data_IF_986980664203
#
_entry.id   IF_986980664203
#
_cell.length_a   1.000
_cell.length_b   1.000
_cell.length_c   1.000
_cell.angle_alpha   90.00
_cell.angle_beta   90.00
_cell.angle_gamma   90.00
#
_symmetry.space_group_name_H-M   'P 1'
#
loop_
_entity.id
_entity.type
_entity.pdbx_description
1 polymer ?
#
# COMPACT_ATOMS: atom_id res chain seq x y z
N UNK A 1 -1.32 15.24 12.13
CA UNK A 1 -1.05 14.05 12.84
C UNK A 1 -1.99 12.92 12.52
N UNK A 2 -2.62 12.62 13.39
CA UNK A 2 -3.58 11.51 13.56
C UNK A 2 -3.74 10.96 12.30
N UNK A 3 -4.32 11.57 11.13
CA UNK A 3 -5.41 10.87 9.95
C UNK A 3 -3.97 10.17 8.91
N UNK A 4 -2.66 10.93 9.33
CA UNK A 4 -1.65 10.47 8.32
C UNK A 4 -1.38 8.66 9.19
N UNK A 5 -1.03 9.02 10.36
CA UNK A 5 -0.53 7.99 11.41
C UNK A 5 -1.25 6.49 10.98
N UNK A 6 -2.98 6.85 10.76
CA UNK A 6 -3.91 5.80 10.75
C UNK A 6 -4.16 5.27 9.21
N UNK A 7 -3.34 6.30 8.26
CA UNK A 7 -3.10 5.93 6.71
C UNK A 7 -1.74 4.61 6.64
N UNK A 8 -1.03 5.48 7.44
CA UNK A 8 0.35 4.58 7.49
C UNK A 8 0.03 3.07 8.02
N UNK A 9 -0.75 2.98 9.04
CA UNK A 9 -0.98 1.81 9.33
C UNK A 9 -1.83 0.55 8.80
N UNK A 10 -3.32 1.33 8.00
CA UNK A 10 -3.84 1.07 7.01
C UNK A 10 -3.38 0.28 5.31
N UNK A 11 -2.10 1.04 5.01
CA UNK A 11 -1.44 0.55 4.03
C UNK A 11 -0.53 -0.29 4.14
N UNK A 12 0.32 0.10 5.62
CA UNK A 12 1.19 -1.18 5.80
C UNK A 12 0.60 -2.69 6.15
N UNK A 13 -0.78 -2.39 7.13
CA UNK A 13 -1.66 -3.91 6.50
C UNK A 13 -2.20 -4.68 5.55
N UNK A 14 -2.67 -3.57 4.88
CA UNK A 14 -2.64 -3.76 3.06
C UNK A 14 -1.76 -4.42 2.51
N UNK A 15 0.11 -4.11 2.76
CA UNK A 15 0.80 -4.41 1.92
C UNK A 15 1.58 -6.04 2.27
N UNK A 16 1.00 -6.33 3.65
CA UNK A 16 2.16 -7.37 4.21
C UNK A 16 0.16 -8.24 3.74
N UNK A 17 -1.27 -8.26 3.74
CA UNK A 17 -1.77 -9.31 2.94
C UNK A 17 -2.06 -9.25 2.29
N UNK A 18 -1.75 -8.54 0.95
CA UNK A 18 -1.04 -9.24 -0.46
C UNK A 18 -0.02 -9.83 -0.44
N UNK A 19 1.00 -9.15 0.29
CA UNK A 19 2.58 -10.10 0.25
C UNK A 19 1.79 -11.74 0.96
N UNK A 20 0.96 -11.88 1.58
CA UNK A 20 0.50 -13.01 2.26
C UNK A 20 -0.57 -13.80 1.13
N UNK A 21 -0.78 -13.11 -0.04
CA UNK A 21 -1.66 -13.76 -1.07
C UNK A 21 -3.46 -14.03 -0.50
N UNK A 22 -3.79 -13.07 0.73
CA UNK A 22 -4.79 -13.39 1.42
C UNK A 22 -6.10 -13.58 0.24
N UNK A 23 -6.55 -14.46 0.05
CA UNK A 23 -8.39 -15.25 -0.07
C UNK A 23 -9.40 -13.83 -0.34
N UNK A 24 -9.24 -13.24 0.68
CA UNK A 24 -10.15 -12.32 1.09
C UNK A 24 -10.03 -11.07 0.04
N UNK A 25 -8.95 -10.62 -0.46
CA UNK A 25 -8.69 -9.27 -1.04
C UNK A 25 -8.08 -10.01 -2.95
N UNK A 26 -8.66 -11.08 -3.08
CA UNK A 26 -9.21 -11.88 -4.87
C UNK A 26 -10.27 -10.53 -5.24
N UNK A 27 -11.09 -10.27 -4.57
CA UNK A 27 -11.96 -9.10 -5.29
C UNK A 27 -11.40 -7.65 -5.60
N UNK A 28 -10.47 -7.75 -4.96
CA UNK A 28 -9.56 -6.54 -5.25
C UNK A 28 -8.71 -6.76 -6.31
N UNK A 29 -8.24 -7.49 -6.63
CA UNK A 29 -7.32 -7.97 -7.96
C UNK A 29 -8.30 -7.59 -9.34
N UNK A 30 -8.44 -6.45 -9.68
CA UNK A 30 -9.00 -6.79 -11.00
C UNK A 30 -8.11 -7.00 -11.98
N UNK A 31 -8.47 -8.37 -12.68
CA UNK A 31 -8.03 -8.81 -14.06
C UNK A 31 -8.66 -8.26 -14.89
N UNK A 32 -7.67 -7.09 -15.57
CA UNK A 32 -8.16 -6.65 -16.16
C UNK A 32 -8.45 -7.07 -17.53
N UNK A 33 -9.58 -6.84 -18.27
CA UNK A 33 -10.62 -7.41 -19.07
C UNK A 33 -9.39 -7.75 -20.34
N UNK A 34 -8.11 -8.00 -20.93
CA UNK A 34 -7.27 -8.05 -21.99
C UNK A 34 -7.52 -9.50 -22.21
N UNK A 35 -8.61 -9.95 -21.64
CA UNK A 35 -8.61 -11.19 -22.30
C UNK A 35 -10.28 -11.21 -22.91
N UNK A 36 -10.67 -10.15 -23.08
CA UNK A 36 -11.72 -9.68 -24.15
C UNK A 36 -12.12 -9.72 -25.57
N UNK A 37 -11.00 -10.16 -25.86
CA UNK A 37 -10.06 -10.66 -27.33
C UNK A 37 -9.98 -11.80 -27.38
N UNK A 38 -10.87 -13.29 -26.60
CA UNK A 38 -10.79 -14.17 -27.30
C UNK A 38 -10.38 -15.21 -26.37
N UNK A 39 -11.72 -15.72 -25.59
CA UNK A 39 -12.11 -17.15 -25.47
C UNK A 39 -11.61 -17.00 -24.11
N UNK A 40 -12.87 -17.98 -23.28
CA UNK A 40 -12.95 -18.01 -21.61
C UNK A 40 -11.60 -19.55 -21.21
N UNK A 41 -10.40 -18.81 -20.98
CA UNK A 41 -9.46 -19.04 -20.22
C UNK A 41 -9.71 -19.12 -18.82
N UNK A 42 -9.92 -19.18 -17.79
CA UNK A 42 -9.94 -19.11 -16.74
C UNK A 42 -8.57 -18.94 -16.17
N UNK A 43 -8.05 -17.45 -15.77
CA UNK A 43 -6.87 -17.28 -15.08
C UNK A 43 -6.20 -18.59 -14.73
N UNK A 44 -4.77 -18.83 -14.56
CA UNK A 44 -4.00 -19.77 -14.17
C UNK A 44 -3.87 -19.34 -12.68
N UNK A 45 -3.61 -20.11 -12.12
CA UNK A 45 -3.39 -20.14 -10.57
C UNK A 45 -1.58 -18.98 -10.82
N UNK A 46 -0.68 -19.32 -11.41
CA UNK A 46 0.46 -18.24 -11.48
C UNK A 46 -0.24 -17.10 -12.30
N UNK A 47 -1.06 -16.82 -12.75
CA UNK A 47 -1.16 -15.43 -12.78
C UNK A 47 -2.01 -14.24 -12.08
N UNK A 48 -2.90 -15.38 -11.07
CA UNK A 48 -3.28 -14.56 -10.01
C UNK A 48 -2.21 -14.18 -9.26
N UNK A 49 -1.11 -15.29 -9.13
CA UNK A 49 0.43 -14.99 -8.06
C UNK A 49 0.97 -13.92 -8.19
N UNK A 50 1.07 -13.79 -9.21
CA UNK A 50 1.96 -12.54 -9.96
C UNK A 50 1.25 -11.04 -9.97
N UNK A 51 -0.28 -11.14 -10.17
CA UNK A 51 -1.01 -9.63 -9.95
C UNK A 51 -0.86 -9.96 -8.73
N UNK A 52 -0.80 -10.72 -7.71
CA UNK A 52 -0.92 -10.13 -5.87
C UNK A 52 0.80 -9.73 -5.95
N UNK A 53 1.46 -10.30 -6.36
CA UNK A 53 2.92 -9.32 -6.03
C UNK A 53 3.02 -8.22 -6.34
N UNK A 54 2.69 -7.84 -8.09
CA UNK A 54 2.44 -6.63 -8.61
C UNK A 54 1.75 -5.15 -7.47
N UNK A 55 0.46 -5.83 -6.67
CA UNK A 55 0.12 -5.01 -6.20
C UNK A 55 0.48 -4.35 -4.90
N UNK A 56 1.25 -6.17 -4.03
CA UNK A 56 1.62 -6.11 -3.16
C UNK A 56 2.94 -5.17 -2.72
N UNK A 57 3.81 -4.89 -4.21
CA UNK A 57 4.90 -4.08 -4.29
C UNK A 57 4.34 -2.49 -4.61
N UNK A 58 3.28 -2.53 -5.16
CA UNK A 58 2.58 -0.99 -4.97
C UNK A 58 2.35 -0.62 -4.03
N UNK A 59 1.45 -1.25 -3.19
CA UNK A 59 0.85 -1.04 -1.55
C UNK A 59 2.15 -0.76 -0.72
N UNK A 60 3.40 -1.97 -1.03
CA UNK A 60 4.95 -1.35 -0.11
C UNK A 60 5.27 -0.17 0.09
N UNK A 61 5.75 0.26 -1.47
CA UNK A 61 6.40 1.43 -2.00
C UNK A 61 5.32 2.72 -1.31
N UNK A 62 4.00 2.86 -1.44
CA UNK A 62 2.92 3.54 -1.16
C UNK A 62 3.50 3.55 0.46
N UNK A 63 3.43 2.63 0.90
CA UNK A 63 3.52 2.68 2.98
C UNK A 63 4.44 2.91 2.56
N UNK A 64 5.84 2.94 2.27
CA UNK A 64 7.31 3.34 2.67
C UNK A 64 6.86 5.49 2.16
N UNK A 65 6.43 5.75 1.28
CA UNK A 65 6.23 6.98 1.09
C UNK A 65 5.49 7.51 2.16
N UNK A 66 4.51 7.54 2.37
CA UNK A 66 4.03 7.63 3.79
C UNK A 66 4.50 7.42 4.74
N UNK A 67 5.45 6.41 4.57
CA UNK A 67 6.68 6.25 6.52
C UNK A 67 7.75 7.53 6.11
N UNK A 68 7.94 7.62 5.29
CA UNK A 68 9.34 8.69 5.19
C UNK A 68 8.40 10.84 5.68
N UNK A 69 7.33 10.61 4.70
CA UNK A 69 6.74 12.05 5.26
C UNK A 69 5.99 11.84 6.58
N UNK A 70 6.01 10.67 7.39
CA UNK A 70 5.93 11.04 8.65
C UNK A 70 6.67 11.24 9.67
N UNK A 71 7.93 10.79 9.31
CA UNK A 71 9.44 11.01 9.66
C UNK A 71 9.75 12.86 9.37
N UNK A 72 9.52 12.78 8.70
CA UNK A 72 9.74 14.30 8.16
C UNK A 72 9.25 15.77 9.00
N UNK A 73 7.43 15.06 8.29
CA UNK A 73 6.72 15.80 9.82
C UNK A 73 7.16 16.01 11.33
N UNK A 74 7.24 14.75 11.87
CA UNK A 74 7.95 14.75 13.27
C UNK A 74 8.84 15.21 13.22
N UNK A 75 9.73 15.32 12.56
CA UNK A 75 10.95 16.35 12.84
C UNK A 75 10.82 18.23 12.38
N UNK A 76 10.11 18.20 11.82
CA UNK A 76 9.37 19.36 11.32
C UNK A 76 8.85 20.22 12.86
N UNK A 77 8.00 18.93 13.05
CA UNK A 77 7.39 19.42 14.57
C UNK A 77 8.20 19.44 15.58
N UNK A 78 9.26 18.48 16.02
CA UNK A 78 10.28 18.36 16.85
C UNK A 78 10.94 19.95 16.90
N UNK A 79 11.28 20.56 15.80
CA UNK A 79 12.30 21.69 15.67
C UNK A 79 11.34 22.87 15.68
N UNK A 80 9.95 22.56 15.23
CA UNK A 80 9.11 24.10 15.69
C UNK A 80 8.36 24.15 16.84
N UNK A 81 8.44 22.85 17.66
CA UNK A 81 7.94 23.12 19.12
C UNK A 81 9.44 23.84 19.85
N UNK A 82 10.63 23.02 19.64
CA UNK A 82 11.58 23.59 20.37
C UNK A 82 11.99 25.26 19.83
N UNK A 83 11.55 25.60 19.10
CA UNK A 83 11.76 27.41 18.52
C UNK A 83 10.69 28.11 18.91
N UNK A 84 9.58 27.59 19.95
CA UNK A 84 8.80 28.45 20.54
C UNK A 84 9.04 28.70 21.86
N UNK A 85 10.12 27.63 22.35
CA UNK A 85 10.05 27.56 23.86
C UNK A 85 11.37 28.66 24.13
N UNK A 86 11.87 29.20 22.79
CA UNK A 86 12.95 30.28 22.87
C UNK A 86 12.46 31.48 22.94
N UNK A 87 11.00 31.94 22.71
CA UNK A 87 10.72 33.13 22.53
C UNK A 87 9.79 33.28 23.45
#
# INVERSE_FOLDING_TARGET
MVMSVWGVIFLGLLGVFFYLQAVTLFPDLHFSEESKEGGHMAPTVEDIETKYSEKAMQCWIAAGMYGVTLILVFWQNKYNTATRDYK
#
